data_IF_489952319199
#
_entry.id   IF_489952319199
#
_cell.length_a   1.000
_cell.length_b   1.000
_cell.length_c   1.000
_cell.angle_alpha   90.00
_cell.angle_beta   90.00
_cell.angle_gamma   90.00
#
_symmetry.space_group_name_H-M   'P 1'
#
loop_
_entity.id
_entity.type
_entity.pdbx_description
1 polymer ?
#
# COMPACT_ATOMS: atom_id res chain seq x y z
N UNK A 1 -13.25 -4.57 -22.16
CA UNK A 1 -13.25 -3.49 -21.48
C UNK A 1 -13.48 -2.28 -22.23
N UNK A 2 -14.03 -1.39 -21.56
CA UNK A 2 -14.60 0.05 -21.63
C UNK A 2 -13.99 0.83 -22.38
N UNK A 3 -13.70 1.42 -23.77
CA UNK A 3 -12.96 2.34 -24.13
C UNK A 3 -12.73 3.43 -22.71
N UNK A 4 -13.47 4.02 -22.18
CA UNK A 4 -12.95 5.24 -20.92
C UNK A 4 -12.55 4.12 -19.84
N UNK A 5 -12.45 3.45 -19.51
CA UNK A 5 -11.55 2.75 -18.89
C UNK A 5 -10.03 2.78 -18.92
N UNK A 6 -9.99 2.65 -20.16
CA UNK A 6 -8.62 2.77 -21.15
C UNK A 6 -8.18 3.58 -21.05
N UNK A 7 -8.78 4.87 -21.08
CA UNK A 7 -8.71 6.11 -20.99
C UNK A 7 -7.95 7.15 -19.93
N UNK A 8 -8.78 6.37 -19.33
CA UNK A 8 -8.41 6.78 -17.52
C UNK A 8 -7.19 5.76 -17.25
N UNK A 9 -6.53 4.50 -17.56
CA UNK A 9 -5.23 4.61 -17.27
C UNK A 9 -4.23 5.43 -17.91
N UNK A 10 -4.74 5.77 -19.06
CA UNK A 10 -3.76 5.85 -20.07
C UNK A 10 -2.84 7.74 -19.60
N UNK A 11 -4.54 8.23 -19.29
CA UNK A 11 -4.22 9.56 -18.77
C UNK A 11 -3.47 9.64 -17.23
N UNK A 12 -3.93 8.38 -16.21
CA UNK A 12 -3.18 8.48 -15.30
C UNK A 12 -1.44 8.14 -14.93
N UNK A 13 -1.80 7.25 -16.29
CA UNK A 13 -0.52 7.33 -16.50
C UNK A 13 0.52 7.84 -17.24
N UNK A 14 -0.16 9.11 -18.48
CA UNK A 14 0.89 10.01 -18.81
C UNK A 14 1.38 11.08 -17.35
N UNK A 15 0.03 10.96 -16.68
CA UNK A 15 0.50 12.04 -15.62
C UNK A 15 1.51 11.72 -14.61
N UNK A 16 1.69 9.82 -14.24
CA UNK A 16 2.27 9.44 -13.07
C UNK A 16 3.45 8.69 -13.45
N UNK A 17 3.65 8.51 -14.57
CA UNK A 17 5.06 7.71 -14.90
C UNK A 17 6.18 8.02 -14.35
N UNK A 18 5.99 9.65 -14.55
CA UNK A 18 7.38 9.91 -13.96
C UNK A 18 7.88 10.21 -12.49
N UNK A 19 6.77 10.42 -11.76
CA UNK A 19 6.75 9.98 -10.28
C UNK A 19 6.67 8.63 -9.71
N UNK A 20 6.16 7.84 -10.47
CA UNK A 20 6.06 6.54 -10.27
C UNK A 20 4.56 6.26 -9.33
N UNK A 21 4.28 7.04 -8.86
CA UNK A 21 2.88 6.87 -7.91
C UNK A 21 2.05 7.80 -8.08
N UNK A 22 0.26 7.15 -8.21
CA UNK A 22 -0.50 7.71 -8.28
C UNK A 22 -1.37 7.88 -6.97
N UNK A 23 -2.29 8.94 -6.75
CA UNK A 23 -2.68 9.24 -5.41
C UNK A 23 -4.31 8.82 -5.53
N UNK A 24 -4.98 8.12 -4.78
CA UNK A 24 -6.56 8.03 -4.71
C UNK A 24 -7.34 9.14 -5.01
N UNK A 25 -6.83 10.42 -4.45
CA UNK A 25 -7.64 11.38 -4.77
C UNK A 25 -7.35 11.85 -6.54
N UNK A 26 -5.96 11.55 -7.08
CA UNK A 26 -6.27 11.58 -8.34
C UNK A 26 -6.82 10.87 -9.37
N UNK A 27 -6.84 9.53 -8.68
CA UNK A 27 -8.14 8.83 -9.81
C UNK A 27 -9.44 9.05 -9.59
N UNK A 28 -9.46 9.58 -8.06
CA UNK A 28 -10.93 10.30 -8.22
C UNK A 28 -11.09 11.60 -8.92
N UNK A 29 -10.54 12.25 -9.09
CA UNK A 29 -10.58 13.52 -10.01
C UNK A 29 -10.53 12.92 -11.75
N UNK A 30 -9.71 11.66 -11.75
CA UNK A 30 -9.95 11.21 -13.58
C UNK A 30 -10.77 10.46 -13.61
N UNK A 31 -11.30 9.93 -12.90
CA UNK A 31 -12.82 9.22 -12.57
C UNK A 31 -13.86 10.44 -12.83
N UNK A 32 -13.67 11.56 -11.74
CA UNK A 32 -14.94 12.14 -12.32
C UNK A 32 -15.97 11.99 -12.22
N UNK A 33 -17.30 12.38 -12.94
CA UNK A 33 -18.28 11.45 -12.71
C UNK A 33 -18.90 10.68 -13.21
N UNK A 34 -17.73 10.22 -14.11
CA UNK A 34 -17.89 8.73 -15.14
C UNK A 34 -18.68 7.97 -14.10
N UNK A 35 -19.43 6.90 -14.50
CA UNK A 35 -20.36 6.12 -13.85
C UNK A 35 -18.87 4.58 -14.25
N UNK A 36 -18.19 4.62 -13.09
CA UNK A 36 -17.15 3.45 -12.82
C UNK A 36 -18.05 2.80 -11.52
N UNK A 37 -17.59 1.63 -11.91
CA UNK A 37 -18.03 0.44 -10.54
C UNK A 37 -16.95 0.22 -10.22
N UNK A 38 -16.95 -0.34 -8.85
CA UNK A 38 -15.76 -1.27 -7.75
C UNK A 38 -14.99 -1.83 -8.55
N UNK A 39 -15.55 -2.80 -9.31
CA UNK A 39 -14.77 -3.74 -10.16
C UNK A 39 -13.82 -3.09 -11.33
N UNK A 40 -14.31 -2.36 -11.68
CA UNK A 40 -13.57 -1.27 -12.90
C UNK A 40 -12.38 -0.09 -12.02
N UNK A 41 -12.77 0.24 -10.81
CA UNK A 41 -11.61 0.79 -9.99
C UNK A 41 -10.58 -0.26 -9.64
N UNK A 42 -11.02 -1.60 -9.53
CA UNK A 42 -10.02 -2.08 -8.93
C UNK A 42 -9.25 -2.60 -9.93
N UNK A 43 -9.85 -3.13 -11.39
CA UNK A 43 -9.58 -3.16 -12.54
C UNK A 43 -8.35 -1.72 -12.94
N UNK A 44 -8.36 -0.83 -13.07
CA UNK A 44 -7.78 0.80 -13.15
C UNK A 44 -6.65 0.63 -12.40
N UNK A 45 -6.87 0.06 -11.24
CA UNK A 45 -5.84 0.11 -9.94
C UNK A 45 -4.71 -1.23 -10.23
N UNK A 46 -5.17 -2.30 -10.38
CA UNK A 46 -4.40 -3.52 -10.86
C UNK A 46 -3.59 -3.17 -12.21
N UNK A 47 -4.14 -2.09 -12.99
CA UNK A 47 -3.41 -1.89 -14.44
C UNK A 47 -2.49 -0.88 -14.37
N UNK A 48 -2.30 0.08 -13.54
CA UNK A 48 -1.05 1.15 -13.05
C UNK A 48 -0.37 0.30 -11.99
N UNK A 49 -0.55 -0.53 -11.75
CA UNK A 49 0.55 -1.65 -10.73
C UNK A 49 0.99 -2.24 -11.77
N UNK A 50 0.53 -3.11 -12.64
CA UNK A 50 1.13 -4.03 -13.54
C UNK A 50 2.29 -3.10 -14.37
N UNK A 51 1.62 -1.44 -14.92
CA UNK A 51 2.72 -0.54 -15.06
C UNK A 51 3.93 0.26 -14.46
N UNK A 52 3.65 -0.72 -13.49
CA UNK A 52 5.34 -0.41 -12.83
C UNK A 52 4.97 1.09 -11.57
N UNK A 53 3.89 1.81 -11.84
CA UNK A 53 2.98 2.32 -11.01
C UNK A 53 2.93 1.95 -9.30
N UNK A 54 3.21 2.63 -7.87
CA UNK A 54 2.05 2.39 -7.29
C UNK A 54 1.26 3.23 -6.79
N UNK A 55 -0.11 2.72 -6.22
CA UNK A 55 -1.44 3.07 -6.02
C UNK A 55 -1.86 3.68 -4.71
N UNK A 56 -2.35 5.27 -4.32
CA UNK A 56 -2.16 4.92 -3.00
C UNK A 56 -1.38 6.13 -1.96
N UNK A 57 -1.36 6.34 -1.18
CA UNK A 57 -0.75 7.33 -0.04
C UNK A 57 0.65 6.80 0.25
N UNK A 58 1.64 7.77 -0.02
CA UNK A 58 2.87 7.77 0.09
C UNK A 58 3.15 7.29 1.76
N UNK A 59 4.19 6.10 2.17
CA UNK A 59 4.53 5.86 3.56
C UNK A 59 4.80 7.41 4.54
N UNK A 60 4.49 7.74 5.10
CA UNK A 60 4.95 8.80 5.67
C UNK A 60 6.41 8.43 6.63
N UNK A 61 7.25 9.25 6.82
CA UNK A 61 8.32 8.89 7.80
C UNK A 61 7.95 7.67 9.41
N UNK A 62 6.37 8.56 9.74
CA UNK A 62 6.25 7.99 11.10
C UNK A 62 5.86 6.81 10.54
N UNK A 63 5.45 6.46 9.89
CA UNK A 63 4.74 4.92 9.13
C UNK A 63 5.88 4.27 9.38
N UNK A 64 7.05 4.45 8.32
CA UNK A 64 8.71 3.86 8.53
C UNK A 64 8.92 3.79 9.44
N UNK A 65 8.93 4.97 10.77
CA UNK A 65 9.19 4.51 12.36
C UNK A 65 8.18 3.19 12.81
N UNK A 66 7.47 3.38 12.34
CA UNK A 66 6.44 2.58 13.59
C UNK A 66 6.30 1.25 12.79
N UNK A 67 6.69 0.89 11.21
CA UNK A 67 6.65 -0.23 11.03
C UNK A 67 8.19 -1.71 11.06
N UNK A 68 9.44 -0.50 11.05
CA UNK A 68 10.91 -1.00 11.69
C UNK A 68 9.96 -1.47 13.11
N UNK A 69 9.68 -0.89 14.08
CA UNK A 69 9.46 -1.25 15.44
C UNK A 69 8.72 -2.00 15.92
N UNK A 70 7.07 -2.29 14.92
CA UNK A 70 6.46 -3.32 14.45
C UNK A 70 7.18 -4.84 14.10
N UNK A 71 7.95 -4.61 12.95
CA UNK A 71 8.72 -5.62 12.25
C UNK A 71 10.04 -5.89 13.40
N UNK A 72 10.38 -5.18 13.96
CA UNK A 72 11.21 -5.54 15.04
C UNK A 72 11.06 -6.17 16.14
N UNK A 73 10.14 -6.46 16.62
CA UNK A 73 8.89 -6.89 18.16
C UNK A 73 8.82 -8.02 17.40
N UNK A 74 8.07 -8.37 16.45
CA UNK A 74 7.57 -9.40 15.93
C UNK A 74 9.07 -10.27 15.72
N UNK A 75 10.07 -9.96 14.83
CA UNK A 75 11.25 -11.26 14.82
C UNK A 75 12.03 -11.32 16.54
N UNK A 76 12.33 -10.29 16.89
CA UNK A 76 12.41 -10.80 18.42
C UNK A 76 11.42 -11.78 19.16
N UNK A 77 9.90 -11.44 18.91
CA UNK A 77 9.42 -12.41 19.81
C UNK A 77 9.13 -13.97 19.38
N UNK A 78 9.64 -13.68 17.77
CA UNK A 78 9.57 -14.61 17.41
C UNK A 78 10.95 -15.98 18.10
N UNK A 79 12.00 -14.86 18.09
CA UNK A 79 13.13 -15.72 18.31
C UNK A 79 12.71 -16.08 19.55
N UNK A 80 12.57 -15.85 20.86
CA UNK A 80 11.75 -15.83 22.04
C UNK A 80 11.10 -17.16 22.00
N UNK A 81 10.31 -16.63 21.49
CA UNK A 81 8.63 -18.14 21.68
C UNK A 81 9.16 -19.20 21.23
N UNK A 82 10.04 -19.25 19.53
CA UNK A 82 10.30 -20.64 19.28
C UNK A 82 8.95 -20.72 18.10
N UNK A 83 8.06 -19.78 17.60
CA UNK A 83 7.05 -19.56 17.00
C UNK A 83 6.54 -18.41 16.41
N UNK A 84 6.02 -18.88 15.23
CA UNK A 84 5.40 -17.23 15.06
C UNK A 84 4.61 -16.14 15.96
N UNK A 85 4.79 -14.72 16.39
CA UNK A 85 4.05 -14.15 17.71
C UNK A 85 2.63 -13.28 16.80
N UNK A 86 1.37 -13.84 18.05
CA UNK A 86 0.22 -13.03 17.55
C UNK A 86 0.09 -11.50 17.45
N UNK A 87 -0.89 -10.71 16.07
CA UNK A 87 -0.55 -9.31 16.76
C UNK A 87 -1.38 -8.91 17.91
N UNK A 88 -1.59 -9.47 18.83
CA UNK A 88 -1.46 -8.79 20.39
C UNK A 88 -0.23 -8.91 20.82
N UNK A 89 0.33 -10.02 21.05
CA UNK A 89 1.67 -10.30 21.84
C UNK A 89 2.72 -9.10 20.89
N UNK A 90 2.43 -8.79 19.45
CA UNK A 90 3.65 -7.67 19.14
C UNK A 90 2.69 -6.50 19.46
N UNK A 91 1.96 -6.37 19.37
CA UNK A 91 1.50 -5.10 20.21
C UNK A 91 1.59 -4.59 21.68
N UNK A 92 1.52 -5.95 22.16
CA UNK A 92 1.98 -5.47 23.75
C UNK A 92 3.25 -5.26 23.62
N UNK A 93 4.56 -5.70 22.76
CA UNK A 93 5.65 -5.42 22.96
C UNK A 93 6.17 -4.40 22.28
N UNK A 94 5.34 -4.03 21.01
CA UNK A 94 5.71 -2.85 20.30
C UNK A 94 5.25 -1.41 20.61
N UNK A 95 4.42 -1.69 21.82
CA UNK A 95 3.68 -0.07 22.16
C UNK A 95 2.84 -0.06 21.29
N UNK A 96 1.75 -0.67 19.95
CA UNK A 96 1.01 0.15 19.42
C UNK A 96 0.38 -0.54 19.34
N UNK A 97 -1.03 0.25 18.83
CA UNK A 97 -2.40 -0.82 18.64
C UNK A 97 -2.13 -1.89 17.66
N UNK A 98 -3.46 -2.74 18.14
CA UNK A 98 -3.47 -4.13 16.93
C UNK A 98 -3.86 -3.63 15.46
N UNK A 99 -3.87 -2.61 15.29
CA UNK A 99 -4.84 -2.20 13.84
C UNK A 99 -3.65 -1.35 13.28
N UNK A 100 -2.83 -0.68 13.82
CA UNK A 100 -1.71 -0.52 13.62
C UNK A 100 -0.46 -1.51 12.99
N UNK A 101 -0.49 -2.33 14.47
CA UNK A 101 0.19 -3.93 13.89
C UNK A 101 -0.08 -4.48 13.25
N UNK A 102 -1.20 -4.21 12.42
CA UNK A 102 -1.62 -5.45 10.96
C UNK A 102 -1.28 -4.91 10.11
N UNK A 103 -1.66 -3.45 9.75
CA UNK A 103 -1.32 -2.59 8.73
C UNK A 103 0.19 -2.45 8.62
N UNK A 104 0.70 -2.13 9.32
CA UNK A 104 2.63 -2.25 9.89
C UNK A 104 2.86 -4.08 8.82
N UNK A 105 2.00 -4.59 9.07
CA UNK A 105 2.51 -6.23 8.77
C UNK A 105 2.27 -6.59 7.50
N UNK A 106 0.93 -6.12 6.81
CA UNK A 106 0.27 -5.79 5.75
C UNK A 106 1.47 -5.12 4.44
N UNK A 107 1.66 -4.05 5.27
CA UNK A 107 2.67 -3.11 4.33
C UNK A 107 4.14 -3.90 4.11
N UNK A 108 4.78 -4.83 5.59
CA UNK A 108 5.79 -5.50 5.35
C UNK A 108 5.78 -6.80 4.70
N UNK A 109 4.95 -7.41 4.45
CA UNK A 109 4.69 -8.60 3.12
C UNK A 109 4.57 -8.01 2.37
N UNK A 110 4.22 -6.83 1.44
CA UNK A 110 4.62 -6.68 0.25
C UNK A 110 6.05 -6.51 -0.43
N UNK A 111 6.47 -7.30 -1.57
CA UNK A 111 7.75 -7.61 -2.16
C UNK A 111 8.35 -6.50 -2.82
N UNK A 112 7.80 -5.33 -2.20
CA UNK A 112 8.06 -3.83 -2.98
C UNK A 112 8.44 -3.20 -2.18
N UNK A 113 9.08 -2.76 -1.24
CA UNK A 113 9.54 -1.29 -1.38
C UNK A 113 10.60 -1.19 -1.98
N UNK A 114 10.23 -0.59 -3.20
CA UNK A 114 11.76 0.24 -4.12
C UNK A 114 12.92 0.94 -3.04
N UNK A 115 13.91 0.73 -2.42
CA UNK A 115 14.80 1.46 -2.55
C UNK A 115 14.83 2.69 -3.35
N UNK A 116 14.98 4.03 -3.01
CA UNK A 116 15.12 5.27 -3.50
C UNK A 116 16.45 5.26 -3.10
N UNK A 117 17.75 5.18 -3.60
CA UNK A 117 18.87 5.76 -2.98
C UNK A 117 19.19 7.33 -3.61
#
# INVERSE_FOLDING_TARGET
>A
MRPVIQSIIDELFARHHRSGRVDLNDIAEVIGPRGVSYEEVDHIVDRLEALGLVVGEPIDANEVLVMKRVLGAARSLRTTLGRNPTIAEIALSSGHPAHVVRRALERGVSPRVVRSY
#
